data_IF_661742883914
#
_entry.id   IF_661742883914
#
_cell.length_a   1.000
_cell.length_b   1.000
_cell.length_c   1.000
_cell.angle_alpha   90.00
_cell.angle_beta   90.00
_cell.angle_gamma   90.00
#
_symmetry.space_group_name_H-M   'P 1'
#
loop_
_entity.id
_entity.type
_entity.pdbx_description
1 polymer ?
#
# COMPACT_ATOMS: atom_id res chain seq x y z
N UNK A 1 31.70 15.63 -8.54
CA UNK A 1 32.50 14.94 -7.65
C UNK A 1 31.46 14.27 -6.89
N UNK A 2 30.31 14.52 -6.41
CA UNK A 2 29.02 13.79 -5.64
C UNK A 2 28.29 12.65 -6.16
N UNK A 3 28.14 12.33 -7.47
CA UNK A 3 27.27 11.34 -8.24
C UNK A 3 27.47 9.68 -7.61
N UNK A 4 29.10 9.79 -7.27
CA UNK A 4 29.00 8.13 -6.55
C UNK A 4 28.78 7.88 -5.02
N UNK A 5 28.51 8.86 -3.97
CA UNK A 5 27.79 8.84 -3.09
C UNK A 5 26.20 8.97 -2.78
N UNK A 6 25.87 9.25 -4.17
CA UNK A 6 24.17 9.28 -4.14
C UNK A 6 23.81 8.40 -4.50
N UNK A 7 24.97 7.86 -5.80
CA UNK A 7 24.61 6.51 -6.79
C UNK A 7 24.69 5.42 -5.24
N UNK A 8 25.61 5.40 -4.28
CA UNK A 8 25.49 3.83 -3.44
C UNK A 8 24.19 4.21 -2.45
N UNK A 9 24.67 5.44 -2.13
CA UNK A 9 22.79 5.41 -1.08
C UNK A 9 21.29 5.02 -2.03
N UNK A 10 21.50 5.19 -3.01
CA UNK A 10 20.10 4.59 -3.60
C UNK A 10 20.03 3.30 -3.98
N UNK A 11 21.34 2.56 -4.56
CA UNK A 11 21.31 1.24 -4.59
C UNK A 11 21.08 0.77 -2.61
N UNK A 12 22.00 0.87 -2.01
CA UNK A 12 21.47 0.38 -0.62
C UNK A 12 19.91 0.67 -0.55
N UNK A 13 19.41 2.00 -0.75
CA UNK A 13 17.86 2.08 -0.48
C UNK A 13 16.99 0.90 -1.40
N UNK A 14 17.39 1.03 -2.34
CA UNK A 14 16.90 0.15 -3.39
C UNK A 14 16.74 -1.66 -3.24
N UNK A 15 18.12 -2.01 -2.46
CA UNK A 15 17.95 -3.19 -1.87
C UNK A 15 17.45 -2.87 -0.66
N UNK A 16 17.46 -2.57 0.36
CA UNK A 16 16.49 -2.12 1.02
C UNK A 16 15.19 -2.74 0.69
N UNK A 17 14.57 -1.74 0.23
CA UNK A 17 13.32 -2.19 -0.23
C UNK A 17 12.55 -3.43 -1.13
N UNK A 18 13.82 -3.38 -1.93
CA UNK A 18 13.24 -5.30 -2.90
C UNK A 18 13.51 -6.45 -2.12
N UNK A 19 14.45 -6.48 -1.00
CA UNK A 19 14.67 -7.38 -0.22
C UNK A 19 14.52 -7.54 1.57
N UNK A 20 13.78 -6.12 1.61
CA UNK A 20 12.31 -5.80 2.96
C UNK A 20 11.54 -6.87 2.71
N UNK A 21 11.59 -8.23 3.28
CA UNK A 21 10.25 -8.67 3.48
C UNK A 21 9.38 -7.86 4.59
N UNK A 22 8.02 -7.95 3.17
CA UNK A 22 7.49 -6.76 4.08
C UNK A 22 6.63 -8.20 5.30
N UNK A 23 6.36 -7.57 6.52
CA UNK A 23 5.93 -7.55 7.25
C UNK A 23 4.61 -7.91 7.24
N UNK A 24 3.86 -8.54 6.47
CA UNK A 24 2.48 -8.79 6.47
C UNK A 24 1.83 -9.26 7.43
N UNK A 25 0.64 -8.41 8.06
CA UNK A 25 0.11 -8.88 8.95
C UNK A 25 -1.14 -10.05 8.35
N UNK A 26 -0.67 -11.20 8.98
CA UNK A 26 -1.19 -12.03 8.40
C UNK A 26 -2.56 -12.21 8.82
N UNK A 27 -2.73 -12.05 10.41
CA UNK A 27 -3.99 -12.21 10.94
C UNK A 27 -5.19 -11.59 10.32
N UNK A 28 -4.82 -10.04 9.94
CA UNK A 28 -5.53 -9.42 9.23
C UNK A 28 -5.80 -9.75 7.62
N UNK A 29 -4.97 -10.56 6.81
CA UNK A 29 -5.23 -11.01 5.52
C UNK A 29 -6.32 -12.30 5.98
N UNK A 30 -6.02 -12.72 6.93
CA UNK A 30 -7.25 -13.82 7.37
C UNK A 30 -8.57 -13.40 7.33
N UNK A 31 -8.17 -12.23 8.49
CA UNK A 31 -9.84 -12.03 8.39
C UNK A 31 -10.34 -11.24 7.29
N UNK A 32 -10.13 -10.58 6.21
CA UNK A 32 -10.31 -10.33 4.85
C UNK A 32 -10.81 -11.26 4.13
N UNK A 33 -9.51 -12.59 3.96
CA UNK A 33 -10.78 -13.61 2.77
C UNK A 33 -11.46 -14.37 3.63
N UNK A 34 -11.77 -14.74 5.26
CA UNK A 34 -13.01 -14.74 5.73
C UNK A 34 -14.11 -14.19 5.50
N UNK A 35 -13.80 -12.24 5.41
CA UNK A 35 -15.10 -11.97 5.06
C UNK A 35 -15.19 -11.02 6.41
N UNK A 36 -14.72 -11.32 7.20
CA UNK A 36 -14.82 -10.51 8.41
C UNK A 36 -14.61 -8.66 8.06
N UNK A 37 -15.53 -8.03 8.68
CA UNK A 37 -15.98 -6.78 8.47
C UNK A 37 -14.29 -5.87 9.17
N UNK A 38 -13.72 -5.24 8.61
CA UNK A 38 -12.84 -4.58 8.99
C UNK A 38 -13.37 -3.04 8.93
N UNK A 39 -13.15 -2.69 11.09
CA UNK A 39 -13.82 -1.15 10.55
C UNK A 39 -13.01 0.31 10.18
N UNK A 40 -11.86 -0.25 9.46
CA UNK A 40 -11.54 1.10 8.43
C UNK A 40 -11.97 1.28 7.18
N UNK A 41 -13.05 0.18 6.83
CA UNK A 41 -13.39 -0.23 5.18
C UNK A 41 -14.57 1.54 5.10
N UNK A 42 -14.84 2.11 6.22
CA UNK A 42 -16.30 2.96 6.68
C UNK A 42 -15.64 4.60 5.88
N UNK A 43 -14.10 4.39 5.84
CA UNK A 43 -13.50 5.38 5.35
C UNK A 43 -13.48 5.97 3.88
N UNK A 44 -13.29 4.71 2.91
CA UNK A 44 -13.30 4.89 1.39
C UNK A 44 -14.79 5.69 0.85
N UNK A 45 -16.16 5.50 1.77
CA UNK A 45 -16.88 6.59 1.06
C UNK A 45 -17.26 7.71 0.81
N UNK A 46 -15.73 7.88 1.45
CA UNK A 46 -15.45 9.70 1.17
C UNK A 46 -14.85 9.70 -0.37
N UNK A 47 -14.36 8.59 -0.90
CA UNK A 47 -12.98 8.49 -2.03
C UNK A 47 -14.30 8.56 -3.21
N UNK A 48 -14.56 9.71 -4.07
CA UNK A 48 -14.87 9.55 -5.57
C UNK A 48 -14.53 8.51 -6.56
N UNK A 49 -14.03 7.52 -6.32
CA UNK A 49 -13.30 6.34 -7.26
C UNK A 49 -14.11 5.49 -6.83
N UNK A 50 -14.49 5.47 -5.24
CA UNK A 50 -14.97 4.09 -4.41
C UNK A 50 -16.15 3.67 -5.20
N UNK A 51 -16.24 2.39 -5.15
CA UNK A 51 -17.23 1.16 -5.74
C UNK A 51 -18.87 2.00 -5.77
N UNK A 52 -19.13 2.41 -4.81
CA UNK A 52 -20.56 3.20 -4.26
C UNK A 52 -20.37 4.15 -4.79
N UNK A 53 -19.50 5.64 -5.02
CA UNK A 53 -19.46 6.44 -5.19
C UNK A 53 -19.36 7.05 -6.70
N UNK A 54 -19.11 5.76 -7.41
CA UNK A 54 -18.88 6.04 -8.68
C UNK A 54 -19.65 6.93 -9.69
N UNK A 55 -19.74 8.50 -10.21
CA UNK A 55 -20.54 9.12 -10.95
C UNK A 55 -20.08 9.01 -12.44
N UNK A 56 -20.93 8.66 -13.23
CA UNK A 56 -20.59 8.56 -14.94
C UNK A 56 -20.57 10.42 -15.42
N UNK A 57 -19.57 10.55 -15.79
CA UNK A 57 -19.40 11.85 -16.32
C UNK A 57 -20.57 11.71 -17.97
N UNK A 58 -21.77 12.24 -17.86
CA UNK A 58 -22.43 12.23 -19.31
C UNK A 58 -21.50 13.23 -20.37
#
# INVERSE_FOLDING_TARGET
MGRGRSKAKQTKVARDLKYSSQEMDLDRLAKELHGEPDPQKDRDDDDPFAEGNYIPRA
#
